data_IF_820935089296
#
_entry.id   IF_820935089296
#
_cell.length_a   1.000
_cell.length_b   1.000
_cell.length_c   1.000
_cell.angle_alpha   90.00
_cell.angle_beta   90.00
_cell.angle_gamma   90.00
#
_symmetry.space_group_name_H-M   'P 1'
#
loop_
_entity.id
_entity.type
_entity.pdbx_description
1 polymer ?
#
# COMPACT_ATOMS: atom_id res chain seq x y z
N UNK A 1 -62.99 -17.32 2.86
CA UNK A 1 -61.52 -17.61 1.81
C UNK A 1 -60.96 -16.31 1.66
N UNK A 2 -61.72 -15.61 1.16
CA UNK A 2 -61.09 -14.34 0.62
C UNK A 2 -59.36 -13.65 1.93
N UNK A 3 -60.39 -13.67 2.82
CA UNK A 3 -59.15 -13.14 3.76
C UNK A 3 -58.07 -14.16 4.58
N UNK A 4 -58.34 -15.63 3.82
CA UNK A 4 -57.07 -16.50 4.09
C UNK A 4 -56.30 -16.43 2.69
N UNK A 5 -56.62 -15.97 1.76
CA UNK A 5 -56.13 -15.72 0.35
C UNK A 5 -54.67 -14.22 0.94
N UNK A 6 -55.55 -13.65 1.40
CA UNK A 6 -54.70 -12.31 1.29
C UNK A 6 -53.87 -11.91 2.66
N UNK A 7 -53.87 -12.92 3.15
CA UNK A 7 -53.46 -13.51 4.55
C UNK A 7 -51.63 -14.23 4.06
N UNK A 8 -52.27 -15.19 2.93
CA UNK A 8 -51.25 -15.83 2.06
C UNK A 8 -50.38 -15.12 1.47
N UNK A 9 -51.03 -13.91 0.89
CA UNK A 9 -50.19 -13.14 -0.59
C UNK A 9 -49.41 -12.58 0.59
N UNK A 10 -49.86 -11.65 1.57
CA UNK A 10 -49.25 -10.73 2.70
C UNK A 10 -47.44 -11.47 3.16
N UNK A 11 -47.94 -12.65 3.37
CA UNK A 11 -46.95 -13.79 3.84
C UNK A 11 -45.56 -13.85 3.01
N UNK A 12 -46.17 -14.62 1.66
CA UNK A 12 -45.42 -14.52 0.46
C UNK A 12 -44.89 -13.61 -0.10
N UNK A 13 -45.36 -11.97 0.01
CA UNK A 13 -44.52 -11.03 -0.18
C UNK A 13 -43.96 -10.89 0.64
N UNK A 14 -43.48 -10.77 1.91
CA UNK A 14 -42.47 -10.54 3.25
C UNK A 14 -41.60 -11.49 3.05
N UNK A 15 -41.72 -12.94 2.37
CA UNK A 15 -40.72 -13.69 2.39
C UNK A 15 -40.15 -12.72 1.05
N UNK A 16 -40.72 -12.45 -0.44
CA UNK A 16 -40.24 -11.93 -1.11
C UNK A 16 -39.29 -10.85 -1.41
N UNK A 17 -39.75 -9.74 0.21
CA UNK A 17 -38.98 -9.07 0.32
C UNK A 17 -37.66 -9.29 0.88
N UNK A 18 -38.04 -9.84 2.14
CA UNK A 18 -36.87 -10.64 3.05
C UNK A 18 -35.61 -11.00 1.79
N UNK A 19 -35.98 -12.29 0.59
CA UNK A 19 -35.41 -13.12 -0.30
C UNK A 19 -34.46 -11.50 -1.14
N UNK A 20 -35.27 -10.64 -1.45
CA UNK A 20 -34.50 -9.50 -2.28
C UNK A 20 -33.65 -8.72 -1.60
N UNK A 21 -34.36 -8.88 -0.49
CA UNK A 21 -33.19 -7.73 0.79
C UNK A 21 -32.00 -8.88 1.05
N UNK A 22 -31.97 -10.25 1.36
CA UNK A 22 -31.02 -11.18 1.78
C UNK A 22 -29.61 -11.45 0.17
N UNK A 23 -30.37 -11.25 -0.86
CA UNK A 23 -29.67 -11.49 -2.38
C UNK A 23 -29.10 -10.12 -2.42
N UNK A 24 -29.45 -9.08 -2.06
CA UNK A 24 -28.61 -7.45 -1.70
C UNK A 24 -27.88 -7.59 -1.01
N UNK A 25 -27.85 -7.51 0.59
CA UNK A 25 -26.72 -8.33 1.34
C UNK A 25 -25.72 -9.13 0.72
N UNK A 26 -25.99 -10.20 0.44
CA UNK A 26 -25.17 -11.19 -0.28
C UNK A 26 -24.52 -10.86 -1.60
N UNK A 27 -24.72 -9.44 -2.02
CA UNK A 27 -24.10 -9.16 -3.17
C UNK A 27 -22.91 -7.99 -2.61
N UNK A 28 -22.67 -7.42 -1.73
CA UNK A 28 -22.37 -6.71 -1.07
C UNK A 28 -21.32 -6.92 -0.68
N UNK A 29 -20.60 -7.99 0.13
CA UNK A 29 -19.21 -9.08 0.52
C UNK A 29 -18.81 -9.15 -0.51
N UNK A 30 -19.25 -9.07 -2.29
CA UNK A 30 -17.92 -9.24 -3.32
C UNK A 30 -17.30 -7.91 -3.40
N UNK A 31 -17.92 -6.95 -3.26
CA UNK A 31 -17.37 -5.80 -3.74
C UNK A 31 -16.55 -4.96 -2.42
N UNK A 32 -16.92 -5.65 -1.15
CA UNK A 32 -16.08 -5.80 0.38
C UNK A 32 -14.89 -6.56 -0.29
N UNK A 33 -14.89 -7.38 -0.60
CA UNK A 33 -13.65 -8.17 -1.23
C UNK A 33 -12.46 -7.40 -1.89
N UNK A 34 -12.29 -6.40 -1.45
CA UNK A 34 -11.12 -6.11 -2.15
C UNK A 34 -10.17 -6.45 -2.13
N UNK A 35 -9.12 -6.97 -3.24
CA UNK A 35 -7.88 -7.58 -3.24
C UNK A 35 -7.17 -7.38 -1.87
N UNK A 36 -7.18 -8.69 -1.17
CA UNK A 36 -5.92 -8.40 -0.28
C UNK A 36 -4.58 -8.32 -0.54
N UNK A 37 -3.48 -7.14 -0.71
CA UNK A 37 -2.30 -7.34 -0.68
C UNK A 37 -1.92 -8.52 -0.59
N UNK A 38 -1.25 -9.40 -1.35
CA UNK A 38 -0.76 -10.78 -1.63
C UNK A 38 1.02 -10.81 -1.48
N UNK A 39 1.14 -11.61 -0.89
CA UNK A 39 2.57 -11.44 -0.26
C UNK A 39 3.21 -12.68 -1.20
N UNK A 40 4.26 -12.04 -1.98
CA UNK A 40 5.40 -12.53 -2.54
C UNK A 40 6.40 -13.06 -2.18
N UNK A 41 7.18 -13.86 -2.81
CA UNK A 41 8.50 -14.74 -2.13
C UNK A 41 10.00 -13.50 -2.82
N UNK A 42 9.38 -12.98 -4.00
CA UNK A 42 10.76 -12.09 -4.77
C UNK A 42 9.79 -11.02 -5.93
N UNK A 43 10.67 -10.36 -6.45
CA UNK A 43 10.10 -9.06 -7.15
C UNK A 43 9.93 -9.77 -9.02
N UNK A 44 10.85 -10.88 -8.73
CA UNK A 44 10.20 -11.15 -10.18
C UNK A 44 8.93 -12.10 -10.17
N UNK A 45 8.65 -13.20 -9.34
CA UNK A 45 7.34 -13.38 -8.76
C UNK A 45 6.08 -11.98 -8.99
N UNK A 46 6.18 -11.29 -8.76
CA UNK A 46 5.52 -9.63 -8.91
C UNK A 46 5.54 -9.40 -10.07
N UNK A 47 6.15 -9.16 -10.72
CA UNK A 47 6.81 -9.04 -12.18
C UNK A 47 5.68 -9.68 -13.21
N UNK A 48 6.21 -11.53 -12.57
CA UNK A 48 5.69 -12.29 -13.40
C UNK A 48 3.48 -12.47 -13.01
N UNK A 49 3.04 -11.54 -11.97
CA UNK A 49 1.62 -11.69 -11.42
C UNK A 49 0.82 -10.01 -12.16
N UNK A 50 1.91 -9.35 -11.72
CA UNK A 50 1.31 -7.68 -12.29
C UNK A 50 1.41 -6.74 -13.48
N UNK A 51 1.08 -6.25 -14.16
CA UNK A 51 1.59 -5.11 -15.35
C UNK A 51 2.10 -4.49 -14.86
N UNK A 52 3.20 -4.32 -14.17
CA UNK A 52 4.39 -3.65 -13.54
C UNK A 52 5.50 -3.79 -14.68
N UNK A 53 5.72 -3.39 -15.07
CA UNK A 53 6.96 -3.17 -16.31
C UNK A 53 8.33 -2.86 -15.33
N UNK A 54 8.32 -1.94 -14.15
CA UNK A 54 9.70 -2.24 -14.03
C UNK A 54 9.44 -1.63 -12.53
N UNK A 55 9.92 -2.44 -11.21
CA UNK A 55 9.54 -2.30 -9.93
C UNK A 55 10.80 -1.76 -9.57
N UNK A 56 11.00 -0.21 -9.06
CA UNK A 56 12.16 0.19 -8.16
C UNK A 56 12.66 -0.52 -7.24
N UNK A 57 14.05 -0.96 -7.44
CA UNK A 57 14.49 -1.48 -6.25
C UNK A 57 16.06 -0.76 -5.72
N UNK A 58 16.54 -0.16 -4.63
CA UNK A 58 17.64 0.37 -4.39
C UNK A 58 18.39 -0.41 -4.40
N UNK A 59 19.63 0.19 -4.81
CA UNK A 59 21.06 -0.43 -5.04
C UNK A 59 21.90 -0.47 -3.86
N UNK A 60 21.44 0.84 -3.60
CA UNK A 60 22.54 1.52 -2.19
C UNK A 60 21.71 0.51 -0.91
N UNK A 61 22.02 -0.05 -0.13
CA UNK A 61 21.66 -0.31 1.31
C UNK A 61 22.46 -0.24 2.36
N UNK A 62 22.32 0.39 2.80
CA UNK A 62 22.87 0.96 4.83
C UNK A 62 22.97 -0.45 5.50
N UNK A 63 24.13 -0.33 5.81
CA UNK A 63 24.73 -1.73 7.05
C UNK A 63 23.30 -1.77 7.95
N UNK A 64 22.74 -1.26 8.40
CA UNK A 64 21.55 -1.55 9.12
C UNK A 64 20.47 -2.37 8.79
N UNK A 65 20.17 -2.66 7.47
CA UNK A 65 19.06 -2.36 6.53
C UNK A 65 19.54 -4.42 6.49
N UNK A 66 18.34 -5.10 6.23
CA UNK A 66 18.65 -6.62 6.04
C UNK A 66 18.30 -6.43 4.15
N UNK A 67 18.83 -6.99 3.30
CA UNK A 67 18.38 -7.75 2.03
C UNK A 67 18.51 -9.21 2.05
N UNK A 68 17.71 -9.80 1.44
CA UNK A 68 16.30 -8.87 0.85
C UNK A 68 15.36 -8.83 1.09
N UNK A 69 14.44 -7.78 0.70
CA UNK A 69 13.37 -7.35 1.16
C UNK A 69 12.23 -8.56 2.59
N UNK A 70 11.90 -8.15 3.92
CA UNK A 70 11.52 -9.72 4.01
C UNK A 70 10.13 -9.78 3.92
N UNK A 71 9.85 -8.76 3.32
CA UNK A 71 8.47 -8.87 3.01
C UNK A 71 7.99 -8.48 1.55
N UNK A 72 7.49 -8.94 0.31
CA UNK A 72 6.95 -8.82 -0.35
C UNK A 72 5.16 -8.45 -1.04
N UNK A 73 4.62 -7.31 -0.80
CA UNK A 73 3.04 -7.41 -1.04
C UNK A 73 2.55 -6.75 -2.14
N UNK A 74 2.04 -7.10 -3.12
CA UNK A 74 0.94 -6.51 -3.88
C UNK A 74 -0.26 -6.77 -4.44
N UNK A 75 -0.58 -6.24 -4.59
CA UNK A 75 -2.37 -6.44 -5.40
C UNK A 75 -2.58 -5.69 -7.18
N UNK A 76 -2.95 -6.04 -7.63
CA UNK A 76 -3.95 -6.39 -9.10
C UNK A 76 -5.13 -5.01 -9.10
N UNK A 77 -5.60 -5.61 -8.06
CA UNK A 77 -7.05 -4.67 -8.13
C UNK A 77 -7.05 -3.74 -6.60
N UNK A 78 -8.09 -2.69 -6.47
CA UNK A 78 -8.56 -1.87 -7.68
C UNK A 78 -7.90 -1.39 -8.63
N UNK A 79 -6.52 -1.08 -8.01
CA UNK A 79 -5.00 -0.54 -9.15
C UNK A 79 -3.69 -1.57 -8.67
N UNK A 80 -2.96 -1.65 -9.65
CA UNK A 80 -1.86 -1.98 -9.34
C UNK A 80 -0.86 -1.38 -8.53
N UNK A 81 -0.70 -2.54 -7.20
CA UNK A 81 0.35 -1.81 -6.33
C UNK A 81 1.38 -2.68 -5.53
N UNK A 82 2.73 -1.72 -5.39
CA UNK A 82 3.55 -3.05 -4.73
C UNK A 82 4.16 -2.53 -3.48
N UNK A 83 4.67 -3.35 -2.58
CA UNK A 83 4.82 -2.44 -1.48
C UNK A 83 5.88 -3.80 -0.73
N UNK A 84 7.34 -3.42 -0.89
CA UNK A 84 8.14 -4.13 -0.22
C UNK A 84 8.70 -3.63 1.18
N UNK A 85 8.70 -4.59 2.36
CA UNK A 85 9.35 -4.13 4.05
C UNK A 85 10.96 -4.75 3.93
N UNK A 86 11.43 -3.77 4.29
CA UNK A 86 13.11 -3.97 5.14
C UNK A 86 13.18 -3.95 6.06
N UNK A 87 13.45 -5.16 6.71
CA UNK A 87 13.95 -4.96 8.45
C UNK A 87 15.21 -4.82 8.53
N UNK A 88 15.56 -4.29 9.75
CA UNK A 88 16.55 -3.83 10.45
C UNK A 88 17.75 -5.36 10.76
N UNK A 89 18.86 -5.14 10.12
CA UNK A 89 20.08 -6.38 10.18
C UNK A 89 19.93 -7.04 12.20
N UNK A 90 19.60 -6.67 12.51
CA UNK A 90 19.59 -6.99 14.56
C UNK A 90 18.34 -6.83 14.64
N UNK A 91 17.06 -7.33 14.12
CA UNK A 91 15.45 -7.30 14.44
C UNK A 91 14.59 -7.76 13.55
N UNK A 92 13.43 -7.40 13.46
CA UNK A 92 12.47 -7.71 13.10
C UNK A 92 11.62 -6.06 12.68
N UNK A 93 12.27 -4.99 13.52
CA UNK A 93 11.65 -4.06 12.80
C UNK A 93 11.54 -3.44 11.85
N UNK A 94 10.60 -2.94 11.19
CA UNK A 94 10.80 -2.93 9.71
C UNK A 94 11.03 -1.12 9.56
N UNK A 95 12.52 -1.08 8.89
CA UNK A 95 13.34 0.34 8.93
C UNK A 95 13.01 1.28 7.68
N UNK A 96 12.56 0.40 6.79
CA UNK A 96 12.39 0.90 5.44
C UNK A 96 11.56 0.11 4.76
N UNK A 97 10.63 0.87 4.47
CA UNK A 97 9.07 0.45 3.44
C UNK A 97 8.97 1.40 1.57
N UNK A 98 9.18 0.72 0.70
CA UNK A 98 8.82 1.15 -0.20
C UNK A 98 7.87 0.76 -0.97
N UNK A 99 6.77 1.60 -1.68
CA UNK A 99 5.72 1.44 -2.16
C UNK A 99 5.81 1.88 -3.49
N UNK A 100 4.96 1.45 -4.35
CA UNK A 100 5.05 1.89 -6.05
C UNK A 100 3.61 1.39 -6.24
N UNK A 101 2.93 2.77 -6.85
CA UNK A 101 1.25 2.50 -7.07
C UNK A 101 1.02 3.64 -8.35
N UNK A 102 -0.04 2.90 -9.13
CA UNK A 102 -1.01 3.77 -9.98
C UNK A 102 -1.83 4.89 -9.49
N UNK A 103 -2.10 4.53 -7.75
CA UNK A 103 -2.53 5.60 -7.16
C UNK A 103 -2.39 6.29 -6.58
N UNK A 104 -2.01 7.92 -6.66
CA UNK A 104 -1.54 8.15 -5.81
C UNK A 104 -2.07 8.79 -4.63
N UNK A 105 -3.12 8.00 -4.27
CA UNK A 105 -3.72 8.36 -2.83
C UNK A 105 -3.75 6.94 -2.27
N UNK A 106 -3.05 5.72 -2.45
CA UNK A 106 -2.62 4.63 -1.76
C UNK A 106 -0.83 5.01 -1.07
N UNK A 107 -1.27 4.45 0.14
CA UNK A 107 -0.47 4.74 1.42
C UNK A 107 -0.36 3.51 1.77
N UNK A 108 0.81 3.24 2.13
CA UNK A 108 1.01 2.16 2.94
C UNK A 108 1.30 1.75 4.38
N UNK A 109 -0.14 2.58 4.75
CA UNK A 109 0.41 3.07 6.72
C UNK A 109 0.02 2.59 7.69
N UNK A 110 0.57 1.01 7.60
CA UNK A 110 0.47 0.27 8.30
C UNK A 110 2.25 -0.17 9.68
N UNK A 111 3.40 0.27 9.01
CA UNK A 111 4.40 -0.42 9.68
C UNK A 111 5.31 1.16 10.43
N UNK A 112 5.37 1.98 9.29
CA UNK A 112 5.77 2.98 9.33
C UNK A 112 4.96 4.45 9.06
N UNK A 113 4.24 5.40 9.64
CA UNK A 113 3.64 6.40 9.52
C UNK A 113 4.68 7.58 10.20
N UNK A 114 4.46 8.61 9.08
CA UNK A 114 5.12 10.00 10.25
C UNK A 114 3.33 10.17 10.98
N UNK A 115 3.69 10.68 12.50
CA UNK A 115 2.68 11.37 12.80
C UNK A 115 2.81 12.71 13.05
N UNK A 116 3.85 12.97 12.88
CA UNK A 116 4.12 14.60 13.04
C UNK A 116 4.97 15.57 12.00
N UNK A 117 4.75 16.12 11.33
CA UNK A 117 5.16 16.15 9.78
C UNK A 117 5.58 17.87 10.70
N UNK A 118 7.20 17.65 10.88
CA UNK A 118 7.97 18.93 11.30
C UNK A 118 8.68 19.75 10.03
N UNK A 119 8.66 18.87 8.86
CA UNK A 119 9.48 19.84 7.57
C UNK A 119 8.94 18.93 6.58
N UNK A 120 8.30 19.78 5.62
CA UNK A 120 8.03 19.34 4.19
C UNK A 120 8.60 20.33 2.81
N UNK A 121 9.16 19.69 1.89
CA UNK A 121 10.50 20.52 0.93
C UNK A 121 9.94 19.92 -0.35
N UNK A 122 10.15 20.27 -1.53
CA UNK A 122 10.41 20.00 -2.94
C UNK A 122 11.79 19.48 -2.72
N UNK A 123 11.89 18.32 -3.54
CA UNK A 123 13.72 17.90 -3.50
C UNK A 123 13.32 17.22 -4.71
N UNK A 124 14.77 17.81 -5.73
CA UNK A 124 14.73 17.03 -6.94
C UNK A 124 15.72 15.75 -6.73
N UNK A 125 15.21 14.77 -6.80
CA UNK A 125 15.52 13.17 -7.31
C UNK A 125 16.13 13.44 -7.90
N UNK A 126 17.24 13.16 -8.64
CA UNK A 126 18.02 13.03 -10.14
C UNK A 126 17.02 13.88 -10.89
N UNK A 127 16.74 14.82 -10.81
CA UNK A 127 15.94 15.70 -11.28
C UNK A 127 14.41 15.18 -11.58
N UNK A 128 13.26 14.20 -11.31
CA UNK A 128 12.72 14.48 -11.07
C UNK A 128 12.14 15.06 -9.59
N UNK A 129 11.16 15.67 -9.93
CA UNK A 129 10.52 16.57 -8.36
C UNK A 129 10.18 15.42 -7.55
N UNK A 130 10.44 15.78 -6.63
CA UNK A 130 10.16 14.87 -5.25
C UNK A 130 9.63 15.50 -3.54
N UNK A 131 8.63 15.09 -3.17
CA UNK A 131 8.24 15.68 -2.02
C UNK A 131 8.99 15.01 -0.54
N UNK A 132 9.81 15.68 -0.40
CA UNK A 132 10.21 14.85 1.09
C UNK A 132 10.01 15.46 2.23
N UNK A 133 9.49 14.90 3.27
CA UNK A 133 8.93 14.57 4.36
C UNK A 133 9.83 14.28 5.48
N UNK A 134 10.28 15.22 6.12
CA UNK A 134 10.54 14.72 7.82
C UNK A 134 10.02 15.04 8.90
N UNK A 135 9.61 14.14 9.78
CA UNK A 135 8.85 14.13 11.19
C UNK A 135 9.36 13.01 11.81
N UNK A 136 8.38 12.68 12.85
CA UNK A 136 8.65 11.67 14.21
C UNK A 136 7.52 10.78 13.49
N UNK A 137 7.98 9.59 13.80
CA UNK A 137 7.04 8.40 13.63
C UNK A 137 6.79 7.40 15.06
N UNK A 138 5.61 6.36 15.15
CA UNK A 138 5.37 5.78 16.13
C UNK A 138 6.60 5.31 17.47
N UNK A 139 6.61 5.68 18.39
CA UNK A 139 7.62 5.40 19.60
C UNK A 139 8.78 6.76 19.25
N UNK A 140 8.37 8.22 19.20
CA UNK A 140 9.08 9.43 19.03
C UNK A 140 10.37 9.00 18.71
N UNK A 141 10.67 8.63 17.39
CA UNK A 141 11.74 7.89 16.50
C UNK A 141 11.61 9.12 15.18
N UNK A 142 12.71 9.22 14.97
CA UNK A 142 12.40 10.41 13.53
C UNK A 142 12.43 9.40 12.52
N UNK A 143 11.75 10.36 11.76
CA UNK A 143 11.34 9.20 10.35
C UNK A 143 11.56 10.34 9.27
N UNK A 144 11.59 9.56 7.85
CA UNK A 144 11.79 10.10 7.04
C UNK A 144 10.85 9.98 5.82
N UNK A 145 10.33 10.71 5.03
CA UNK A 145 9.36 10.29 3.52
C UNK A 145 9.50 10.79 2.24
N UNK A 146 10.12 10.50 1.01
CA UNK A 146 10.07 10.86 0.35
C UNK A 146 9.17 10.27 -1.05
N UNK A 147 8.42 11.38 -2.09
CA UNK A 147 7.73 10.72 -2.41
C UNK A 147 8.09 11.53 -4.08
N UNK A 148 7.76 10.45 -5.27
CA UNK A 148 7.58 11.38 -6.14
C UNK A 148 6.98 10.51 -7.62
N UNK A 149 7.20 11.06 -8.93
CA UNK A 149 6.20 10.40 -10.03
C UNK A 149 7.10 9.90 -10.84
N UNK A 150 7.20 8.09 -11.42
CA UNK A 150 7.95 7.85 -12.46
C UNK A 150 6.69 6.99 -13.43
N UNK A 151 6.48 7.33 -14.35
CA UNK A 151 5.29 7.29 -15.18
C UNK A 151 4.23 7.71 -14.91
N UNK A 152 3.69 6.59 -14.49
CA UNK A 152 1.95 6.01 -14.07
C UNK A 152 2.13 5.96 -12.70
N UNK A 153 3.24 5.79 -12.06
CA UNK A 153 3.23 5.18 -11.00
C UNK A 153 3.98 6.05 -9.97
N UNK A 154 2.85 6.73 -8.53
CA UNK A 154 3.52 6.80 -7.70
C UNK A 154 4.52 6.40 -6.92
N UNK A 155 5.85 7.27 -6.28
CA UNK A 155 6.60 5.61 -5.27
C UNK A 155 6.80 6.82 -4.02
N UNK A 156 6.85 5.56 -2.78
CA UNK A 156 6.78 6.15 -1.68
C UNK A 156 7.59 5.33 -1.11
N UNK A 157 8.71 6.17 -0.45
CA UNK A 157 9.83 5.76 0.21
C UNK A 157 9.66 6.27 1.54
N UNK A 158 9.57 5.35 2.33
CA UNK A 158 9.58 5.83 4.16
C UNK A 158 10.73 4.99 4.91
N UNK A 159 11.33 5.64 6.12
CA UNK A 159 12.58 5.25 6.34
C UNK A 159 12.33 5.55 7.96
N UNK A 160 12.76 4.49 8.80
CA UNK A 160 13.20 5.44 9.96
C UNK A 160 14.77 5.59 10.08
N UNK A 161 14.66 6.79 9.25
CA UNK A 161 16.07 7.02 9.16
C UNK A 161 16.61 8.65 9.08
N UNK A 162 17.93 8.99 8.62
CA UNK A 162 17.44 10.47 8.43
C UNK A 162 17.47 11.00 6.99
N UNK A 163 17.03 12.25 6.59
CA UNK A 163 16.79 12.55 5.40
C UNK A 163 17.47 12.15 4.16
N UNK A 164 19.19 12.21 4.64
CA UNK A 164 20.00 12.54 4.23
C UNK A 164 20.17 11.10 3.74
N UNK A 165 19.73 9.72 4.65
CA UNK A 165 20.28 8.76 4.21
C UNK A 165 18.97 7.74 3.17
N UNK A 166 18.09 8.83 3.40
CA UNK A 166 16.85 7.80 2.73
C UNK A 166 17.21 8.49 1.39
N UNK A 167 17.48 10.29 0.97
CA UNK A 167 17.64 10.33 -0.26
C UNK A 167 19.15 9.84 -1.33
N UNK A 168 19.64 8.75 -0.27
CA UNK A 168 20.58 8.35 -1.43
C UNK A 168 19.95 6.76 -1.69
N UNK A 169 19.04 6.22 -0.50
CA UNK A 169 18.50 5.11 -0.82
C UNK A 169 17.70 5.35 -2.25
N UNK A 170 16.66 6.48 -2.25
CA UNK A 170 15.81 6.84 -3.46
C UNK A 170 16.63 6.99 -4.85
N UNK A 171 18.03 7.84 -4.66
CA UNK A 171 18.46 8.15 -5.46
C UNK A 171 19.17 6.90 -6.31
N UNK A 172 19.25 5.85 -5.51
CA UNK A 172 20.16 4.80 -6.21
C UNK A 172 18.88 3.55 -6.92
N UNK A 173 17.39 4.10 -6.47
CA UNK A 173 16.58 3.29 -7.29
C UNK A 173 16.26 3.78 -8.70
N UNK A 174 16.64 5.04 -9.14
CA UNK A 174 16.86 5.66 -9.94
C UNK A 174 17.87 5.57 -10.79
N UNK A 175 18.32 5.28 -12.54
CA UNK A 175 19.22 5.70 -13.31
C UNK A 175 19.17 6.92 -13.83
#
# INVERSE_FOLDING_TARGET
>A
MREKLLGVFAFSAGVGILVLGLRFFNWLPLMVQVDSMREYQDVEEVKGALPIETILVPSYFPQNLSWPPSRILAQGKPFPAVVMEFEKTAGKDIMLLISQSTSEEFLPEEKIKIIDVIESVSYPVKGRNALLRVGMCQRNERCSGITWKEGEYTIHVLARSTPFELIKIAESMLR
#
